data_IF_738246639123
#
_entry.id   IF_738246639123
#
_cell.length_a   1.000
_cell.length_b   1.000
_cell.length_c   1.000
_cell.angle_alpha   90.00
_cell.angle_beta   90.00
_cell.angle_gamma   90.00
#
_symmetry.space_group_name_H-M   'P 1'
#
loop_
_entity.id
_entity.type
_entity.pdbx_description
1 polymer ?
#
# COMPACT_ATOMS: atom_id res chain seq x y z
N UNK A 1 14.09 2.06 -14.19
CA UNK A 1 12.69 2.03 -14.35
C UNK A 1 12.07 1.61 -13.05
N UNK A 2 11.10 2.62 -12.62
CA UNK A 2 10.86 2.14 -11.71
C UNK A 2 9.08 1.63 -11.66
N UNK A 3 9.28 0.34 -11.04
CA UNK A 3 7.84 -1.02 -11.20
C UNK A 3 6.47 0.00 -10.75
N UNK A 4 6.90 0.90 -9.83
CA UNK A 4 5.72 1.51 -9.00
C UNK A 4 5.03 3.25 -9.71
N UNK A 5 4.06 3.11 -9.53
CA UNK A 5 3.40 4.77 -10.66
C UNK A 5 4.09 5.76 -9.02
N UNK A 6 4.13 6.67 -9.25
CA UNK A 6 4.09 8.46 -8.54
C UNK A 6 3.38 7.98 -7.43
N UNK A 7 2.39 7.55 -7.87
CA UNK A 7 0.88 8.26 -7.00
C UNK A 7 0.32 6.83 -6.04
N UNK A 8 1.93 5.82 -6.14
CA UNK A 8 0.95 4.31 -5.71
C UNK A 8 0.55 4.57 -3.80
N UNK A 9 1.51 4.88 -3.20
CA UNK A 9 1.17 5.12 -1.85
C UNK A 9 -0.10 5.53 -1.90
N UNK A 10 -0.65 7.11 -2.17
CA UNK A 10 -1.48 7.41 -1.99
C UNK A 10 -3.26 6.82 -2.74
N UNK A 11 -2.77 6.06 -3.61
CA UNK A 11 -3.61 5.33 -4.31
C UNK A 11 -4.13 4.33 -3.12
N UNK A 12 -3.25 3.14 -2.66
CA UNK A 12 -3.56 2.36 -1.75
C UNK A 12 -3.79 3.28 -0.34
N UNK A 13 -3.46 3.96 -0.06
CA UNK A 13 -4.20 4.74 1.18
C UNK A 13 -5.53 4.94 0.97
N UNK A 14 -5.75 5.24 0.28
CA UNK A 14 -7.30 6.10 -0.51
C UNK A 14 -8.25 4.98 -0.73
N UNK A 15 -7.72 3.73 -1.05
CA UNK A 15 -8.77 2.48 -1.02
C UNK A 15 -8.60 1.64 0.11
N UNK A 16 -7.75 2.00 1.24
CA UNK A 16 -7.81 1.53 2.73
C UNK A 16 -8.83 2.08 3.38
N UNK A 17 -8.92 3.80 3.19
CA UNK A 17 -9.69 4.38 3.52
C UNK A 17 -11.43 3.97 3.11
N UNK A 18 -11.72 4.09 1.67
CA UNK A 18 -12.49 3.91 0.96
C UNK A 18 -13.19 2.59 1.30
N UNK A 19 -12.70 1.15 2.06
CA UNK A 19 -12.66 0.40 2.45
C UNK A 19 -12.93 0.28 4.32
N UNK A 20 -12.63 1.41 5.05
CA UNK A 20 -13.11 1.27 6.10
C UNK A 20 -12.08 0.66 7.15
N UNK A 21 -10.97 0.45 6.19
CA UNK A 21 -10.18 -0.32 7.07
C UNK A 21 -8.59 0.35 7.43
N UNK A 22 -8.42 0.00 9.07
CA UNK A 22 -7.29 0.70 9.17
C UNK A 22 -5.82 0.15 9.17
N UNK A 23 -4.95 0.60 8.60
CA UNK A 23 -3.61 0.65 8.04
C UNK A 23 -2.88 -0.42 9.45
N UNK A 24 -3.09 -0.51 10.71
CA UNK A 24 -2.25 -1.21 11.49
C UNK A 24 -3.20 -3.03 11.02
N UNK A 25 -4.05 -2.88 10.71
CA UNK A 25 -4.78 -4.39 10.28
C UNK A 25 -4.57 -4.90 9.10
N UNK A 26 -4.11 -3.68 8.52
CA UNK A 26 -3.91 -4.04 6.83
C UNK A 26 -2.57 -5.00 6.86
N UNK A 27 -1.47 -4.01 7.82
CA UNK A 27 -0.12 -4.07 8.19
C UNK A 27 -0.41 -5.84 8.81
N UNK A 28 -1.10 -6.18 9.92
CA UNK A 28 -1.30 -7.74 10.54
C UNK A 28 -1.13 -8.66 9.54
N UNK A 29 -2.20 -8.25 8.38
CA UNK A 29 -2.61 -9.32 7.91
C UNK A 29 -1.33 -9.52 6.73
N UNK A 30 -0.74 -8.42 5.73
CA UNK A 30 0.40 -8.51 5.33
C UNK A 30 1.72 -8.96 5.48
N UNK A 31 2.13 -9.38 7.01
CA UNK A 31 3.08 -9.71 7.41
C UNK A 31 4.29 -8.44 7.83
N UNK A 32 3.97 -7.47 7.83
CA UNK A 32 4.56 -6.02 8.23
C UNK A 32 4.12 -5.45 9.24
N UNK A 33 4.81 -4.31 10.01
CA UNK A 33 4.95 -3.53 11.65
C UNK A 33 3.86 -2.54 10.86
N UNK A 34 2.89 -2.10 11.78
CA UNK A 34 2.33 -0.84 11.29
C UNK A 34 2.56 0.03 11.77
N UNK A 35 4.00 0.86 12.21
CA UNK A 35 4.81 1.91 12.05
C UNK A 35 5.34 2.08 10.31
N UNK A 36 5.50 0.74 10.03
CA UNK A 36 6.34 0.30 8.72
C UNK A 36 5.43 0.91 7.51
N UNK A 37 4.22 0.35 7.48
CA UNK A 37 3.09 0.58 6.40
C UNK A 37 3.17 1.83 6.36
N UNK A 38 2.56 2.54 7.76
CA UNK A 38 2.36 3.36 7.79
C UNK A 38 3.45 5.25 7.32
N UNK A 39 4.24 4.60 7.52
CA UNK A 39 5.63 5.48 6.83
C UNK A 39 5.64 5.59 5.51
N UNK A 40 5.37 4.04 4.97
CA UNK A 40 5.32 4.00 2.91
C UNK A 40 3.84 4.70 2.49
N UNK A 41 2.69 4.40 3.49
CA UNK A 41 1.57 5.01 2.58
C UNK A 41 1.73 6.55 2.61
N UNK A 42 2.24 6.97 4.36
CA UNK A 42 2.53 8.44 4.19
C UNK A 42 3.51 9.42 3.57
N UNK A 43 4.39 8.42 2.89
CA UNK A 43 5.42 9.02 2.00
C UNK A 43 6.54 9.53 2.49
N UNK A 44 6.52 9.17 3.89
CA UNK A 44 7.69 9.38 5.11
C UNK A 44 8.98 8.32 4.57
N UNK A 45 8.56 7.33 4.34
CA UNK A 45 9.62 6.13 2.98
C UNK A 45 9.42 5.71 1.62
N UNK A 46 10.67 5.13 1.20
CA UNK A 46 9.55 4.52 -0.18
C UNK A 46 9.30 3.50 0.01
N UNK A 47 7.60 2.97 -0.51
CA UNK A 47 6.83 1.58 -0.61
C UNK A 47 7.59 1.47 -1.97
N UNK A 48 7.78 0.14 -1.10
CA UNK A 48 8.68 -1.25 -1.96
C UNK A 48 7.30 -1.93 -2.82
N UNK A 49 8.22 -2.49 -4.09
CA UNK A 49 6.90 -3.35 -4.97
C UNK A 49 6.38 -4.34 -4.48
N UNK A 50 7.03 -5.02 -2.94
CA UNK A 50 6.75 -6.35 -2.16
C UNK A 50 5.83 -6.00 -1.76
N UNK A 51 5.59 -4.45 -0.80
CA UNK A 51 4.76 -4.24 0.31
C UNK A 51 3.59 -3.75 -0.80
N UNK A 52 3.65 -2.86 -1.77
CA UNK A 52 2.46 -2.51 -2.81
C UNK A 52 1.80 -4.12 -3.49
N UNK A 53 2.48 -4.66 -3.91
CA UNK A 53 1.70 -6.11 -4.60
C UNK A 53 1.11 -6.14 -3.48
N UNK A 54 1.30 -6.46 -1.95
CA UNK A 54 0.87 -7.78 -0.66
C UNK A 54 -0.45 -6.54 -0.61
N UNK A 55 0.00 -5.20 -0.08
CA UNK A 55 -1.46 -4.57 0.14
C UNK A 55 -2.49 -4.29 -0.90
N UNK A 56 -1.87 -4.32 -2.62
CA UNK A 56 -2.73 -4.50 -3.47
C UNK A 56 -4.21 -5.24 -3.38
N UNK A 57 -3.13 -6.51 -3.25
CA UNK A 57 -4.08 -7.73 -3.29
C UNK A 57 -5.07 -8.26 -1.72
N UNK A 58 -4.37 -7.31 -1.16
CA UNK A 58 -5.16 -7.37 0.67
C UNK A 58 -6.22 -6.52 0.34
N UNK A 59 -6.09 -5.24 -0.26
CA UNK A 59 -7.04 -4.44 -0.57
C UNK A 59 -8.45 -4.52 -2.18
N UNK A 60 -7.93 -5.88 -2.67
CA UNK A 60 -8.49 -6.44 -3.78
C UNK A 60 -8.25 -5.16 -5.16
N UNK A 61 -7.75 -4.53 -5.38
CA UNK A 61 -7.03 -3.33 -5.93
C UNK A 61 -6.34 -3.95 -7.26
N UNK A 62 -6.49 -3.60 -8.46
CA UNK A 62 -5.95 -4.49 -9.52
C UNK A 62 -4.61 -3.53 -9.38
N UNK A 63 -3.24 -4.35 -10.16
CA UNK A 63 -2.21 -3.84 -10.12
C UNK A 63 -1.78 -2.64 -10.83
N UNK A 64 -2.62 -2.49 -11.96
CA UNK A 64 -2.55 -1.69 -13.07
C UNK A 64 -2.82 -0.42 -12.39
N UNK A 65 -3.31 -0.28 -11.86
CA UNK A 65 -3.46 1.12 -10.74
C UNK A 65 -2.36 1.02 -10.11
N UNK A 66 -1.48 0.86 -10.11
CA UNK A 66 -0.09 0.92 -9.02
C UNK A 66 1.25 0.55 -9.51
N UNK A 67 1.64 0.14 -10.66
CA UNK A 67 2.39 -0.28 -11.38
C UNK A 67 2.14 0.00 -13.20
N UNK A 68 3.52 0.64 -13.21
CA UNK A 68 3.66 0.86 -15.20
C UNK A 68 4.17 0.08 -15.64
#
# INVERSE_FOLDING_TARGET
MTLLKENASSILKKELANKGLKQTYVAKNIGVTAPYLSRMLNGSINLTVEVAIKVARFLDVPLEKILN
#
